data_IF_344616228243
#
_entry.id   IF_344616228243
#
_cell.length_a   1.000
_cell.length_b   1.000
_cell.length_c   1.000
_cell.angle_alpha   90.00
_cell.angle_beta   90.00
_cell.angle_gamma   90.00
#
_symmetry.space_group_name_H-M   'P 1'
#
loop_
_entity.id
_entity.type
_entity.pdbx_description
1 polymer ?
#
# COMPACT_ATOMS: atom_id res chain seq x y z
N UNK A 1 10.77 34.80 12.39
CA UNK A 1 9.11 33.92 12.36
C UNK A 1 8.90 34.10 10.28
N UNK A 2 8.31 35.52 10.02
CA UNK A 2 7.93 35.39 8.50
C UNK A 2 8.57 34.93 7.39
N UNK A 3 9.87 35.96 7.70
CA UNK A 3 11.02 35.09 6.71
C UNK A 3 11.15 33.48 6.80
N UNK A 4 10.77 32.72 7.71
CA UNK A 4 10.91 31.22 8.01
C UNK A 4 9.80 30.77 7.15
N UNK A 5 8.35 31.19 7.49
CA UNK A 5 7.38 30.75 6.97
C UNK A 5 6.90 30.70 5.58
N UNK A 6 7.39 32.09 4.87
CA UNK A 6 7.50 32.21 3.43
C UNK A 6 8.50 31.11 3.06
N UNK A 7 9.90 30.71 3.48
CA UNK A 7 10.65 29.70 2.83
C UNK A 7 9.98 28.72 3.11
N UNK A 8 9.46 28.25 4.30
CA UNK A 8 8.99 26.82 4.12
C UNK A 8 7.83 26.41 3.08
N UNK A 9 7.04 27.86 2.88
CA UNK A 9 5.75 27.53 2.10
C UNK A 9 6.13 28.23 0.68
N UNK A 10 7.48 27.83 0.48
CA UNK A 10 8.33 28.93 -1.19
C UNK A 10 7.60 27.53 -2.20
N UNK A 11 7.38 27.62 -3.16
CA UNK A 11 7.09 26.88 -4.28
C UNK A 11 8.81 27.27 -5.39
N UNK A 12 9.25 27.92 -4.85
CA UNK A 12 10.84 27.81 -5.96
C UNK A 12 12.15 26.71 -5.50
N UNK A 13 11.50 25.97 -4.04
CA UNK A 13 11.82 25.11 -3.58
C UNK A 13 12.11 23.79 -4.55
N UNK A 14 13.29 23.31 -4.91
CA UNK A 14 13.31 22.28 -5.42
C UNK A 14 12.27 21.11 -4.69
N UNK A 15 12.26 20.50 -3.80
CA UNK A 15 11.40 19.90 -3.02
C UNK A 15 10.47 21.09 -2.27
N UNK A 16 9.42 20.98 -2.88
CA UNK A 16 8.19 21.19 -1.85
C UNK A 16 8.41 21.13 0.04
N UNK A 17 8.32 22.09 0.70
CA UNK A 17 8.27 21.43 2.64
C UNK A 17 6.91 21.40 2.56
N UNK A 18 6.20 23.15 2.86
CA UNK A 18 5.04 22.87 3.79
C UNK A 18 5.28 22.88 4.79
N UNK A 19 4.22 22.68 5.86
CA UNK A 19 3.67 22.76 7.36
C UNK A 19 4.00 21.55 7.34
N UNK A 20 3.31 20.54 6.29
CA UNK A 20 3.29 19.31 6.82
C UNK A 20 4.46 18.22 6.43
N UNK A 21 5.17 18.62 5.25
CA UNK A 21 6.72 18.69 5.37
C UNK A 21 8.02 18.98 6.52
N UNK A 22 7.41 19.70 7.31
CA UNK A 22 8.08 19.80 9.15
C UNK A 22 7.72 18.82 9.70
N UNK A 23 7.03 17.64 9.30
CA UNK A 23 6.61 16.60 10.16
C UNK A 23 7.47 15.75 9.87
N UNK A 24 6.71 15.82 8.02
CA UNK A 24 7.47 14.06 7.30
C UNK A 24 8.67 13.87 6.98
N UNK A 25 9.65 14.89 7.18
CA UNK A 25 10.88 14.82 6.57
C UNK A 25 11.95 14.17 7.64
N UNK A 26 11.58 14.44 9.25
CA UNK A 26 12.17 13.94 10.23
C UNK A 26 11.81 13.18 10.44
N UNK A 27 10.00 12.63 10.44
CA UNK A 27 9.99 11.24 10.58
C UNK A 27 10.41 10.01 9.98
N UNK A 28 10.30 10.38 8.83
CA UNK A 28 10.71 9.46 7.33
C UNK A 28 12.13 9.19 7.50
N UNK A 29 13.02 9.91 7.77
CA UNK A 29 14.45 10.26 7.58
C UNK A 29 14.71 9.14 9.00
N UNK A 30 13.80 9.21 10.08
CA UNK A 30 14.43 8.50 11.47
C UNK A 30 13.67 7.40 10.80
N UNK A 31 12.44 6.59 10.53
CA UNK A 31 12.18 5.32 10.23
C UNK A 31 12.92 4.57 8.89
N UNK A 32 13.74 5.16 8.09
CA UNK A 32 14.36 5.16 7.04
C UNK A 32 15.67 4.39 7.38
N UNK A 33 16.40 5.63 8.49
CA UNK A 33 17.73 5.02 8.84
C UNK A 33 17.61 3.92 9.79
N UNK A 34 16.65 4.18 10.71
CA UNK A 34 16.40 2.85 11.80
C UNK A 34 16.63 1.53 11.07
N UNK A 35 15.20 1.42 9.57
CA UNK A 35 14.97 0.14 8.60
C UNK A 35 16.58 -0.20 7.83
N UNK A 36 17.41 1.08 7.61
CA UNK A 36 18.60 0.66 6.71
C UNK A 36 19.30 -0.44 7.73
N UNK A 37 19.80 0.45 9.44
CA UNK A 37 20.84 -0.14 9.98
C UNK A 37 20.16 -1.57 10.60
N UNK A 38 18.72 -1.67 10.70
CA UNK A 38 18.23 -2.63 11.84
C UNK A 38 18.08 -4.02 10.18
N UNK A 39 17.62 -3.51 9.24
CA UNK A 39 17.79 -5.14 8.34
C UNK A 39 19.16 -5.32 7.96
N UNK A 40 20.00 -4.22 7.99
CA UNK A 40 21.42 -4.96 7.81
C UNK A 40 22.08 -5.70 9.40
N UNK A 41 21.52 -4.92 9.86
CA UNK A 41 23.06 -5.26 11.34
C UNK A 41 21.88 -6.26 12.72
N UNK A 42 21.14 -5.87 12.60
CA UNK A 42 19.78 -6.23 14.01
C UNK A 42 20.13 -7.39 14.29
N UNK A 43 20.20 -8.16 16.09
CA UNK A 43 20.26 -9.30 16.23
C UNK A 43 18.87 -10.18 15.74
N UNK A 44 18.74 -10.79 16.24
CA UNK A 44 17.37 -11.90 16.42
C UNK A 44 16.57 -11.14 17.76
N UNK A 45 15.26 -11.52 17.08
CA UNK A 45 14.44 -10.83 17.72
C UNK A 45 13.55 -12.30 18.44
N UNK A 46 13.26 -12.14 19.53
CA UNK A 46 11.75 -12.73 20.39
C UNK A 46 10.22 -12.44 19.78
N UNK A 47 10.05 -12.44 18.63
CA UNK A 47 8.92 -12.31 18.33
C UNK A 47 7.55 -12.58 18.96
N UNK A 48 7.64 -14.13 19.24
CA UNK A 48 6.10 -14.69 20.30
C UNK A 48 6.14 -14.34 21.52
N UNK A 49 7.33 -14.04 21.84
CA UNK A 49 7.77 -13.73 23.88
C UNK A 49 8.18 -14.95 24.37
N UNK A 50 8.47 -16.28 23.26
CA UNK A 50 8.51 -17.66 23.97
C UNK A 50 10.17 -17.74 24.12
N UNK A 51 11.06 -16.56 24.27
CA UNK A 51 12.44 -17.08 24.32
C UNK A 51 13.17 -17.73 22.93
N UNK A 52 12.51 -17.49 22.06
CA UNK A 52 12.59 -18.20 20.32
C UNK A 52 13.07 -17.22 19.67
N UNK A 53 14.27 -16.47 19.68
CA UNK A 53 14.85 -15.28 18.88
C UNK A 53 14.60 -15.43 17.00
N UNK A 54 14.27 -15.00 16.33
CA UNK A 54 14.17 -14.83 15.05
C UNK A 54 15.23 -14.08 14.66
N UNK A 55 16.38 -14.98 13.30
CA UNK A 55 17.15 -13.81 13.17
C UNK A 55 16.50 -13.31 11.55
N UNK A 56 16.31 -12.13 11.58
CA UNK A 56 16.30 -11.22 10.35
C UNK A 56 16.72 -10.36 9.73
N UNK A 57 18.54 -10.17 10.13
CA UNK A 57 18.92 -9.35 9.33
C UNK A 57 20.04 -10.02 8.57
N UNK A 58 20.63 -9.14 7.21
CA UNK A 58 21.47 -9.91 6.50
C UNK A 58 22.63 -10.14 7.25
N UNK A 59 22.93 -9.37 8.06
CA UNK A 59 24.55 -9.89 8.66
C UNK A 59 24.43 -11.39 9.93
N UNK A 60 23.10 -11.36 10.08
CA UNK A 60 22.52 -12.67 10.64
C UNK A 60 22.07 -13.65 9.74
N UNK A 61 22.53 -13.69 8.63
CA UNK A 61 22.76 -14.66 7.85
C UNK A 61 21.52 -14.94 6.61
N UNK A 62 20.61 -14.02 6.54
CA UNK A 62 19.60 -13.61 5.59
C UNK A 62 20.16 -12.95 4.62
N UNK A 63 19.77 -12.99 3.60
CA UNK A 63 19.45 -12.38 2.32
C UNK A 63 18.19 -11.58 1.77
N UNK A 64 18.30 -11.06 1.14
CA UNK A 64 16.81 -9.29 0.66
C UNK A 64 15.82 -10.22 1.00
N UNK A 65 15.27 -11.90 0.67
CA UNK A 65 14.60 -12.58 -0.24
C UNK A 65 13.63 -12.74 1.37
N UNK A 66 14.96 -13.62 2.76
CA UNK A 66 14.48 -14.05 3.73
C UNK A 66 14.65 -12.75 4.77
N UNK A 67 15.10 -11.84 4.39
CA UNK A 67 15.69 -10.75 5.91
C UNK A 67 14.82 -9.65 5.87
N UNK A 68 13.94 -9.53 6.79
CA UNK A 68 13.31 -8.89 7.73
C UNK A 68 13.41 -7.71 8.75
N UNK A 69 12.53 -6.57 9.05
CA UNK A 69 12.72 -6.06 10.35
C UNK A 69 11.66 -6.65 11.20
N UNK A 70 11.81 -7.79 12.21
CA UNK A 70 10.99 -8.46 13.16
C UNK A 70 10.24 -8.02 13.78
N UNK A 71 8.58 -8.06 13.74
CA UNK A 71 7.81 -7.18 14.69
C UNK A 71 8.51 -7.20 16.10
N UNK A 72 7.66 -6.51 17.26
CA UNK A 72 8.19 -6.11 18.46
C UNK A 72 7.48 -7.80 19.18
N UNK A 73 8.21 -8.12 19.73
CA UNK A 73 7.87 -9.38 20.94
C UNK A 73 6.66 -9.31 21.30
N UNK A 74 5.69 -10.25 21.35
CA UNK A 74 4.38 -10.55 22.20
C UNK A 74 4.00 -10.03 23.54
N UNK A 75 5.28 -10.33 24.30
CA UNK A 75 5.44 -10.18 25.69
C UNK A 75 5.36 -9.02 25.66
N UNK A 76 5.34 -7.75 24.72
CA UNK A 76 5.31 -5.89 24.53
C UNK A 76 3.51 -6.18 24.67
N UNK A 77 3.26 -7.03 23.77
CA UNK A 77 1.95 -6.44 22.91
C UNK A 77 1.70 -5.24 22.73
N UNK A 78 0.43 -4.57 23.01
CA UNK A 78 0.33 -3.28 22.55
C UNK A 78 1.47 -2.31 23.48
N UNK A 79 2.00 -2.51 23.79
CA UNK A 79 2.78 -1.02 25.54
C UNK A 79 3.84 -0.85 24.28
N UNK A 80 3.61 0.40 24.51
CA UNK A 80 4.46 1.51 23.88
C UNK A 80 6.15 1.26 23.90
N UNK A 81 7.25 1.02 23.62
CA UNK A 81 7.82 -0.03 24.03
C UNK A 81 9.43 1.26 23.47
N UNK A 82 9.44 2.44 23.47
CA UNK A 82 10.27 3.30 22.79
C UNK A 82 12.08 2.87 23.74
N UNK A 83 12.83 3.62 23.03
CA UNK A 83 14.11 3.39 23.19
C UNK A 83 14.51 3.27 25.42
N UNK A 84 13.93 4.45 25.82
CA UNK A 84 14.16 4.87 27.22
C UNK A 84 13.00 3.64 28.18
N UNK A 85 12.26 3.40 27.70
CA UNK A 85 11.51 1.93 28.45
C UNK A 85 12.78 0.84 28.45
N UNK A 86 13.53 0.59 27.28
CA UNK A 86 13.85 -0.62 27.86
C UNK A 86 15.41 -0.18 28.92
N UNK A 87 16.12 -1.11 29.34
CA UNK A 87 17.24 -0.87 30.49
C UNK A 87 18.53 -1.00 29.72
N UNK A 88 18.46 -1.33 28.50
CA UNK A 88 19.77 -1.34 27.24
C UNK A 88 19.31 -1.27 26.09
N UNK A 89 20.41 -0.53 25.45
CA UNK A 89 20.25 -0.89 23.63
C UNK A 89 19.92 -2.33 23.36
N UNK A 90 20.56 -3.15 23.93
CA UNK A 90 20.53 -4.99 23.61
C UNK A 90 19.24 -5.07 24.14
N UNK A 91 18.50 -5.05 25.64
CA UNK A 91 17.32 -4.92 25.72
C UNK A 91 16.48 -4.83 24.35
N UNK A 92 16.51 -3.42 23.98
CA UNK A 92 15.75 -3.43 23.21
C UNK A 92 15.86 -3.90 21.91
N UNK A 93 16.63 -4.30 21.31
CA UNK A 93 16.91 -5.24 19.53
C UNK A 93 16.51 -6.19 20.27
N UNK A 94 16.38 -6.84 21.62
CA UNK A 94 16.14 -8.33 21.82
C UNK A 94 14.58 -8.14 21.58
N UNK A 95 13.87 -7.00 22.30
CA UNK A 95 12.31 -6.87 22.00
C UNK A 95 11.86 -6.80 20.87
N UNK A 96 12.90 -6.67 19.74
CA UNK A 96 12.10 -5.86 18.36
C UNK A 96 11.80 -3.88 18.15
N UNK A 97 12.95 -3.22 19.59
CA UNK A 97 12.23 -2.38 19.56
C UNK A 97 12.25 -1.23 18.34
N UNK A 98 13.25 -2.05 17.60
CA UNK A 98 12.96 -0.62 15.83
C UNK A 98 12.08 -1.20 14.99
N UNK A 99 11.12 -2.54 15.18
CA UNK A 99 9.43 -2.59 14.41
C UNK A 99 9.14 -1.46 15.18
N UNK A 100 8.58 -1.36 15.87
CA UNK A 100 7.69 0.03 16.85
C UNK A 100 8.28 1.59 16.14
N UNK A 101 9.62 1.93 16.56
CA UNK A 101 10.25 3.40 15.84
C UNK A 101 9.76 3.79 14.44
N UNK A 102 10.20 2.21 13.39
CA UNK A 102 10.17 2.19 12.29
C UNK A 102 8.48 2.45 11.75
N UNK A 103 7.52 1.96 12.36
CA UNK A 103 6.46 1.85 11.84
C UNK A 103 5.55 2.94 12.17
N UNK A 104 5.37 3.61 13.47
CA UNK A 104 5.01 4.68 14.22
C UNK A 104 5.64 5.96 13.47
N UNK A 105 6.66 6.28 13.05
CA UNK A 105 7.41 7.20 12.58
C UNK A 105 6.56 7.06 10.90
N UNK A 106 7.09 5.49 10.65
CA UNK A 106 6.47 5.57 8.93
C UNK A 106 5.10 6.29 8.79
N UNK A 107 4.20 5.60 9.78
CA UNK A 107 2.34 6.08 9.67
C UNK A 107 2.76 7.87 9.63
N UNK A 108 2.73 8.09 10.86
CA UNK A 108 3.28 9.51 10.89
C UNK A 108 3.80 10.54 9.48
N UNK A 109 5.29 10.05 9.01
CA UNK A 109 5.47 10.21 7.79
C UNK A 109 4.49 10.50 7.03
N UNK A 110 4.06 9.08 6.33
CA UNK A 110 3.28 8.90 5.21
C UNK A 110 1.90 9.93 5.03
N UNK A 111 1.24 9.91 6.82
CA UNK A 111 0.06 10.97 6.78
C UNK A 111 0.47 12.09 6.75
N UNK A 112 1.59 12.60 7.04
CA UNK A 112 2.06 13.72 6.89
C UNK A 112 2.27 14.04 5.09
N UNK A 113 3.01 12.80 4.55
CA UNK A 113 2.95 13.27 3.09
C UNK A 113 1.89 13.58 2.39
N UNK A 114 0.54 12.38 2.44
CA UNK A 114 -0.68 12.94 2.14
C UNK A 114 -1.00 14.16 2.33
N UNK A 115 -0.87 15.03 3.47
CA UNK A 115 -1.11 16.21 3.79
C UNK A 115 -0.42 17.32 2.69
N UNK A 116 0.83 16.91 2.64
CA UNK A 116 1.62 17.78 1.71
C UNK A 116 1.40 17.50 0.43
N UNK A 117 0.59 16.57 -0.29
CA UNK A 117 0.32 16.65 -1.76
C UNK A 117 -0.85 17.74 -1.58
N UNK A 118 -2.02 17.90 -0.78
CA UNK A 118 -2.71 18.22 -0.61
C UNK A 118 -2.16 19.98 -0.32
N UNK A 119 -1.30 20.49 0.65
CA UNK A 119 -0.91 21.32 0.44
C UNK A 119 -0.58 21.96 -0.33
N UNK A 120 0.74 21.84 -1.18
CA UNK A 120 0.95 21.55 -2.85
C UNK A 120 0.02 22.17 -3.62
N UNK A 121 -0.91 21.18 -4.19
CA UNK A 121 -1.81 21.30 -4.96
C UNK A 121 -2.93 22.63 -4.49
N UNK A 122 -2.63 23.27 -3.37
CA UNK A 122 -3.83 24.41 -2.96
C UNK A 122 -2.73 26.01 -3.56
N UNK A 123 -1.14 25.37 -3.44
CA UNK A 123 -0.23 26.70 -3.54
C UNK A 123 0.02 26.49 -5.01
N UNK A 124 -0.35 26.02 -5.68
CA UNK A 124 -0.21 25.77 -7.49
C UNK A 124 -1.48 26.07 -7.77
N UNK A 125 -2.90 26.18 -7.25
CA UNK A 125 -4.44 26.42 -8.09
C UNK A 125 -4.45 24.92 -8.43
N UNK A 126 -4.31 23.63 -8.05
CA UNK A 126 -4.42 22.73 -8.21
C UNK A 126 -6.06 22.30 -7.53
N UNK A 127 -6.25 21.20 -8.74
CA UNK A 127 -7.52 20.47 -7.92
C UNK A 127 -7.03 19.78 -6.90
N UNK A 128 -7.84 19.73 -5.54
CA UNK A 128 -7.16 19.37 -4.34
C UNK A 128 -7.51 17.66 -3.72
N UNK A 129 -7.56 16.81 -5.12
CA UNK A 129 -8.16 15.14 -4.58
C UNK A 129 -6.90 14.02 -4.88
N UNK A 130 -5.53 14.22 -5.45
CA UNK A 130 -4.20 13.46 -5.60
C UNK A 130 -4.57 13.20 -4.50
N UNK A 131 -4.13 13.59 -3.07
CA UNK A 131 -3.99 13.29 -1.81
C UNK A 131 -5.08 12.31 -1.71
N UNK A 132 -6.18 12.16 -2.05
CA UNK A 132 -7.70 11.22 -2.24
C UNK A 132 -7.00 10.04 -2.72
N UNK A 133 -6.79 9.98 -3.54
CA UNK A 133 -6.06 8.59 -4.18
C UNK A 133 -5.33 8.09 -3.51
N UNK A 134 -4.03 8.86 -3.26
CA UNK A 134 -3.08 8.43 -1.92
C UNK A 134 -3.90 7.72 -0.86
N UNK A 135 -4.74 8.26 -0.26
CA UNK A 135 -5.28 7.90 1.26
C UNK A 135 -5.28 6.27 0.88
N UNK A 136 -5.97 5.34 0.11
CA UNK A 136 -6.01 3.89 -0.24
C UNK A 136 -4.62 3.61 0.55
N UNK A 137 -3.49 3.98 -0.57
CA UNK A 137 -2.40 2.90 -0.26
C UNK A 137 -2.36 3.72 1.29
N UNK A 138 -2.13 4.29 2.08
CA UNK A 138 -2.23 4.63 3.47
C UNK A 138 -2.96 4.28 4.37
N UNK A 139 -4.23 3.98 4.36
CA UNK A 139 -5.19 3.28 4.65
C UNK A 139 -4.76 1.72 4.97
N UNK A 140 -4.16 1.34 3.53
CA UNK A 140 -3.88 -0.24 4.13
C UNK A 140 -2.50 -0.50 4.47
N UNK A 141 -1.30 0.77 4.39
CA UNK A 141 -0.22 0.11 5.19
C UNK A 141 -0.95 0.50 6.78
N UNK A 142 -1.95 1.42 7.05
CA UNK A 142 -2.56 1.33 8.96
C UNK A 142 -3.54 0.51 9.16
N UNK A 143 -3.94 -0.37 8.21
CA UNK A 143 -4.37 -1.59 8.30
C UNK A 143 -3.70 -2.76 9.08
N UNK A 144 -2.61 -2.18 8.55
CA UNK A 144 -1.74 -4.50 8.54
C UNK A 144 -0.41 -3.81 9.64
N UNK A 145 -0.35 -2.56 10.05
CA UNK A 145 0.70 -2.08 10.74
C UNK A 145 0.66 -1.40 12.10
N UNK A 146 -1.15 -1.30 12.06
CA UNK A 146 -1.52 -0.72 13.31
C UNK A 146 -3.22 -1.19 14.15
N UNK A 147 -3.76 -1.30 12.51
CA UNK A 147 -5.51 -1.95 13.58
C UNK A 147 -5.24 -3.20 13.46
N UNK A 148 -4.99 -3.90 12.53
CA UNK A 148 -4.52 -5.48 13.10
C UNK A 148 -3.80 -5.56 14.15
N UNK A 149 -2.71 -5.09 14.44
CA UNK A 149 -1.98 -5.15 15.71
C UNK A 149 -2.73 -4.47 17.00
N UNK A 150 -3.68 -3.73 16.63
CA UNK A 150 -4.99 -3.43 18.07
C UNK A 150 -5.75 -4.59 18.56
N UNK A 151 -6.17 -4.90 17.41
CA UNK A 151 -7.33 -5.96 16.77
C UNK A 151 -6.66 -7.41 18.03
N UNK A 152 -6.02 -7.84 17.24
CA UNK A 152 -5.15 -8.81 17.89
C UNK A 152 -4.40 -8.36 19.33
N UNK A 153 -4.48 -7.35 20.01
CA UNK A 153 -3.55 -7.17 20.97
C UNK A 153 -2.10 -7.45 21.40
N UNK A 154 -1.69 -7.21 20.04
CA UNK A 154 0.16 -7.39 19.93
C UNK A 154 0.22 -6.79 18.80
N UNK A 155 1.49 -5.95 18.79
CA UNK A 155 2.70 -5.87 17.70
C UNK A 155 3.20 -6.70 17.18
N UNK A 156 3.25 -8.00 17.22
CA UNK A 156 3.92 -9.51 17.05
C UNK A 156 3.40 -9.48 15.84
N UNK A 157 2.03 -9.65 15.92
CA UNK A 157 0.87 -9.99 14.83
C UNK A 157 0.61 -8.62 13.66
N UNK A 158 1.82 -7.93 13.75
CA UNK A 158 1.95 -6.80 12.93
C UNK A 158 2.63 -7.79 11.17
N UNK A 159 2.43 -7.23 9.84
CA UNK A 159 3.09 -7.46 9.16
C UNK A 159 4.48 -7.71 9.18
N UNK A 160 5.77 -8.17 9.31
CA UNK A 160 7.27 -8.01 9.39
C UNK A 160 7.50 -7.14 7.79
N UNK A 161 8.67 -6.55 8.76
CA UNK A 161 9.37 -5.22 7.52
C UNK A 161 9.99 -5.76 6.27
N UNK A 162 9.72 -7.03 5.71
CA UNK A 162 10.47 -8.16 4.97
C UNK A 162 9.54 -8.68 3.71
N UNK A 163 10.47 -9.32 2.96
CA UNK A 163 9.45 -9.95 1.82
C UNK A 163 8.70 -11.21 2.14
N UNK A 164 10.05 -12.53 2.75
CA UNK A 164 9.63 -13.81 3.19
C UNK A 164 8.52 -12.93 4.54
N UNK A 165 8.54 -12.60 5.43
CA UNK A 165 7.61 -12.07 6.50
C UNK A 165 6.84 -11.54 5.89
N UNK A 166 6.25 -10.91 4.74
CA UNK A 166 4.98 -10.52 4.33
C UNK A 166 4.16 -11.73 3.72
N UNK A 167 4.64 -12.50 3.32
CA UNK A 167 4.43 -13.96 2.89
C UNK A 167 3.93 -14.64 4.14
N UNK A 168 4.50 -14.48 5.63
CA UNK A 168 3.87 -15.32 6.47
C UNK A 168 2.71 -14.81 7.33
N UNK A 169 2.72 -13.38 6.91
CA UNK A 169 1.86 -12.65 7.13
C UNK A 169 0.39 -13.53 7.11
N UNK A 170 0.51 -13.27 5.29
CA UNK A 170 -0.52 -13.55 4.89
C UNK A 170 -1.27 -14.95 4.85
N UNK A 171 0.06 -15.64 4.80
CA UNK A 171 -0.31 -17.44 5.30
C UNK A 171 -1.29 -17.40 6.58
N UNK A 172 -0.83 -16.88 7.67
CA UNK A 172 -1.26 -16.88 9.01
C UNK A 172 -2.78 -16.17 8.54
N UNK A 173 -2.88 -14.95 8.49
CA UNK A 173 -4.24 -14.27 8.27
C UNK A 173 -5.14 -15.06 7.30
N UNK A 174 -4.49 -15.82 6.16
CA UNK A 174 -5.89 -16.64 5.70
C UNK A 174 -6.21 -17.77 7.00
N UNK A 175 -5.07 -18.31 7.57
CA UNK A 175 -5.71 -19.18 8.54
C UNK A 175 -6.63 -18.97 9.81
N UNK A 176 -6.48 -17.87 9.88
CA UNK A 176 -6.95 -17.10 10.86
C UNK A 176 -8.75 -16.65 10.79
N UNK A 177 -8.42 -15.82 9.64
CA UNK A 177 -9.39 -15.11 9.40
C UNK A 177 -10.34 -15.77 7.83
N UNK A 178 -9.79 -16.50 7.01
CA UNK A 178 -10.02 -16.69 5.59
C UNK A 178 -10.48 -16.06 4.86
N UNK A 179 -9.00 -14.88 4.35
CA UNK A 179 -9.24 -13.76 4.14
C UNK A 179 -9.99 -14.04 2.44
N UNK A 180 -9.31 -15.21 1.63
CA UNK A 180 -10.17 -15.15 0.48
C UNK A 180 -11.41 -15.28 0.24
N UNK A 181 -12.39 -15.86 1.11
CA UNK A 181 -13.69 -15.64 1.80
C UNK A 181 -14.53 -14.77 1.72
N UNK A 182 -13.61 -13.48 2.17
CA UNK A 182 -13.88 -12.28 2.26
C UNK A 182 -14.14 -11.05 1.32
N UNK A 183 -15.74 -10.55 1.51
CA UNK A 183 -15.75 -9.94 0.00
C UNK A 183 -15.07 -8.45 -0.44
N UNK A 184 -14.51 -7.90 1.24
CA UNK A 184 -13.94 -7.17 1.11
C UNK A 184 -12.51 -6.82 0.18
N UNK A 185 -12.00 -7.90 0.35
CA UNK A 185 -10.60 -8.64 -0.20
C UNK A 185 -10.41 -8.90 -1.52
N UNK A 186 -11.80 -9.74 -2.33
CA UNK A 186 -12.67 -9.82 -3.66
C UNK A 186 -12.52 -8.87 -4.13
N UNK A 187 -13.18 -7.40 -3.77
CA UNK A 187 -13.25 -6.36 -4.20
C UNK A 187 -11.84 -5.55 -4.33
N UNK A 188 -11.21 -5.74 -3.66
CA UNK A 188 -9.67 -5.63 -3.86
C UNK A 188 -8.85 -6.15 -4.74
N UNK A 189 -8.59 -7.53 -5.22
CA UNK A 189 -8.27 -8.15 -5.68
C UNK A 189 -8.81 -7.90 -7.43
N UNK A 190 -10.09 -7.60 -7.37
CA UNK A 190 -10.96 -6.79 -8.51
C UNK A 190 -10.35 -5.29 -8.90
N UNK A 191 -9.91 -4.63 -7.88
CA UNK A 191 -8.89 -3.51 -7.96
C UNK A 191 -8.14 -3.13 -8.40
N UNK A 192 -7.15 -4.00 -7.87
CA UNK A 192 -5.59 -4.55 -8.48
C UNK A 192 -5.65 -4.95 -10.12
N UNK A 193 -6.35 -6.07 -10.38
CA UNK A 193 -6.24 -6.78 -11.32
C UNK A 193 -7.37 -6.18 -12.90
N UNK A 194 -7.87 -5.28 -12.26
CA UNK A 194 -8.73 -4.13 -13.29
C UNK A 194 -7.64 -2.85 -13.44
N UNK A 195 -6.86 -2.26 -12.05
CA UNK A 195 -5.93 -1.39 -12.46
C UNK A 195 -5.02 -1.78 -13.40
N UNK A 196 -4.44 -3.26 -13.29
CA UNK A 196 -3.43 -3.73 -13.90
C UNK A 196 -3.78 -3.76 -15.96
N UNK A 197 -5.37 -3.79 -15.97
CA UNK A 197 -6.04 -4.12 -17.10
C UNK A 197 -6.16 -2.89 -17.75
N UNK A 198 -6.60 -2.19 -16.88
CA UNK A 198 -7.03 -0.59 -17.21
C UNK A 198 -5.69 0.26 -17.70
N UNK A 199 -4.70 0.01 -16.83
CA UNK A 199 -3.30 0.62 -17.38
C UNK A 199 -2.89 0.29 -18.52
N UNK A 200 -3.02 -0.73 -19.30
CA UNK A 200 -2.32 -1.88 -20.06
C UNK A 200 -3.15 -1.48 -21.56
N UNK A 201 -4.69 -1.24 -21.11
CA UNK A 201 -5.41 -0.78 -21.88
C UNK A 201 -5.06 0.69 -22.57
N UNK A 202 -5.33 1.80 -21.38
CA UNK A 202 -4.96 2.99 -21.98
C UNK A 202 -3.82 3.62 -22.18
N UNK A 203 -2.65 2.49 -22.09
CA UNK A 203 -1.59 2.90 -22.57
C UNK A 203 -1.31 2.33 -24.11
N UNK A 204 -2.08 1.55 -24.24
CA UNK A 204 -2.47 0.45 -25.61
C UNK A 204 -3.06 1.40 -26.56
N UNK A 205 -4.08 2.05 -26.00
CA UNK A 205 -4.91 3.08 -26.98
C UNK A 205 -4.45 4.14 -27.22
N UNK A 206 -3.68 4.93 -26.31
CA UNK A 206 -3.05 6.24 -26.74
C UNK A 206 -1.74 6.06 -27.43
N UNK A 207 -1.01 5.28 -27.26
CA UNK A 207 0.10 4.61 -28.01
C UNK A 207 -0.35 4.62 -29.75
N UNK A 208 -1.50 3.35 -29.45
CA UNK A 208 -2.18 3.16 -31.11
C UNK A 208 -2.46 4.32 -32.17
N UNK A 209 -3.16 5.50 -31.48
CA UNK A 209 -3.72 6.86 -32.01
C UNK A 209 -2.74 7.73 -31.90
N UNK A 210 -1.46 7.86 -31.44
CA UNK A 210 -0.18 8.80 -31.74
C UNK A 210 -0.67 9.56 -32.73
N UNK A 211 -0.58 10.66 -33.22
CA UNK A 211 -0.44 11.54 -34.35
C UNK A 211 1.28 11.86 -35.43
N UNK A 212 1.38 11.09 -36.54
CA UNK A 212 2.27 10.94 -37.36
C UNK A 212 3.26 12.27 -36.72
N UNK A 213 4.71 12.60 -36.37
CA UNK A 213 5.13 13.76 -36.09
C UNK A 213 6.59 13.20 -36.14
N UNK A 214 7.02 12.15 -36.28
CA UNK A 214 8.50 11.94 -36.56
C UNK A 214 8.49 10.92 -38.03
N UNK A 215 10.01 10.48 -38.21
CA UNK A 215 10.50 9.73 -39.18
C UNK A 215 10.55 8.71 -38.44
N UNK A 216 10.64 7.21 -39.49
CA UNK A 216 10.78 5.89 -38.84
C UNK A 216 11.89 5.88 -38.23
N UNK A 217 12.94 6.53 -38.37
CA UNK A 217 14.54 6.56 -37.87
C UNK A 217 14.91 7.25 -36.44
N UNK A 218 13.60 7.63 -35.65
CA UNK A 218 13.65 8.10 -34.77
C UNK A 218 12.74 7.75 -34.07
N UNK A 219 12.70 7.43 -32.19
CA UNK A 219 11.54 7.54 -31.47
C UNK A 219 10.68 8.29 -31.64
N UNK A 220 9.26 7.73 -31.81
CA UNK A 220 7.83 8.89 -31.59
C UNK A 220 8.00 9.53 -30.83
N UNK A 221 8.22 9.42 -29.36
CA UNK A 221 8.28 10.25 -28.24
C UNK A 221 8.76 11.47 -28.52
N UNK A 222 10.01 12.01 -29.62
CA UNK A 222 10.22 13.00 -30.09
C UNK A 222 9.31 14.10 -30.48
N UNK A 223 8.09 13.20 -31.09
CA UNK A 223 6.52 14.07 -31.42
C UNK A 223 6.12 14.74 -30.83
N UNK A 224 6.26 14.25 -29.48
CA UNK A 224 5.83 15.02 -27.92
C UNK A 224 6.76 15.99 -27.86
N UNK A 225 6.48 17.63 -28.13
CA UNK A 225 7.21 18.49 -26.75
C UNK A 225 6.70 18.81 -25.73
N UNK A 226 7.35 18.76 -24.59
CA UNK A 226 7.00 19.31 -23.03
C UNK A 226 6.39 20.75 -23.35
N UNK A 227 4.77 20.72 -22.89
CA UNK A 227 4.09 22.05 -22.52
C UNK A 227 3.03 22.32 -24.13
N UNK A 228 3.45 21.47 -25.09
CA UNK A 228 2.56 21.86 -26.51
C UNK A 228 1.01 22.04 -25.44
N UNK A 229 0.20 23.07 -26.48
CA UNK A 229 -1.03 23.11 -26.36
C UNK A 229 -1.94 21.96 -26.80
N UNK A 230 -1.36 21.56 -28.02
CA UNK A 230 -2.39 20.46 -28.85
C UNK A 230 -1.98 19.20 -28.08
N UNK A 231 -3.29 18.18 -28.18
CA UNK A 231 -3.31 17.02 -27.75
C UNK A 231 -2.58 15.66 -28.75
N UNK A 232 -1.60 15.30 -28.49
CA UNK A 232 -0.58 14.02 -29.32
C UNK A 232 -1.13 12.87 -29.75
N UNK A 233 -2.46 13.17 -29.67
CA UNK A 233 -3.03 11.58 -30.15
C UNK A 233 -4.77 11.77 -30.41
N UNK A 234 -4.83 10.68 -31.46
CA UNK A 234 -6.23 11.05 -31.53
C UNK A 234 -7.44 9.99 -31.00
N UNK A 235 -8.05 10.65 -29.86
CA UNK A 235 -9.06 10.10 -29.11
C UNK A 235 -9.91 9.83 -29.91
N UNK A 236 -10.56 10.36 -31.18
CA UNK A 236 -11.59 9.59 -31.68
C UNK A 236 -11.45 8.39 -32.10
N UNK A 237 -9.93 8.25 -32.98
CA UNK A 237 -9.18 7.05 -33.50
C UNK A 237 -9.43 6.12 -32.62
N UNK A 238 -8.83 6.32 -31.45
CA UNK A 238 -8.72 5.27 -30.43
C UNK A 238 -10.40 4.90 -29.85
N UNK A 239 -11.40 6.10 -29.54
CA UNK A 239 -12.58 5.45 -29.67
C UNK A 239 -13.17 4.47 -30.35
N UNK A 240 -13.35 5.06 -31.34
CA UNK A 240 -13.85 3.82 -33.01
C UNK A 240 -13.18 2.87 -32.58
N UNK A 241 -11.90 2.84 -32.60
CA UNK A 241 -11.39 1.04 -31.96
C UNK A 241 -11.98 0.35 -31.64
N UNK A 242 -12.30 1.14 -29.91
CA UNK A 242 -12.31 0.47 -28.76
C UNK A 242 -13.82 0.25 -28.80
N UNK A 243 -14.76 1.25 -29.11
CA UNK A 243 -16.15 1.09 -29.78
C UNK A 243 -16.27 -0.11 -30.31
N UNK A 244 -16.21 -0.50 -31.37
CA UNK A 244 -16.05 -1.56 -32.67
C UNK A 244 -15.37 -2.72 -31.69
N UNK A 245 -14.64 -3.19 -30.78
CA UNK A 245 -13.97 -3.97 -30.58
C UNK A 245 -15.00 -5.17 -28.90
N UNK A 246 -15.61 -3.89 -28.41
CA UNK A 246 -16.22 -4.37 -27.28
C UNK A 246 -17.90 -3.98 -28.10
N UNK A 247 -18.50 -3.06 -27.32
CA UNK A 247 -19.61 -2.44 -28.32
C UNK A 247 -19.36 -0.89 -28.01
N UNK A 248 -20.11 -0.09 -28.58
CA UNK A 248 -19.90 1.34 -28.74
C UNK A 248 -19.67 2.61 -27.54
N UNK A 249 -21.26 2.15 -26.41
CA UNK A 249 -21.39 2.24 -25.64
C UNK A 249 -20.44 2.49 -23.94
N UNK A 250 -19.52 1.06 -24.38
CA UNK A 250 -18.67 0.48 -23.67
C UNK A 250 -17.43 1.65 -23.48
N UNK A 251 -16.78 2.62 -24.55
CA UNK A 251 -16.23 2.98 -24.55
C UNK A 251 -16.17 4.59 -24.16
N UNK A 252 -14.99 4.97 -23.64
CA UNK A 252 -15.34 6.65 -23.20
C UNK A 252 -15.16 7.64 -24.49
N UNK A 253 -15.91 8.37 -24.70
CA UNK A 253 -15.58 9.37 -25.14
C UNK A 253 -15.31 10.56 -24.64
N UNK A 254 -15.10 10.52 -23.14
CA UNK A 254 -14.89 12.24 -22.48
C UNK A 254 -13.60 11.14 -21.71
N UNK A 255 -12.44 12.26 -22.30
CA UNK A 255 -11.13 12.10 -21.53
C UNK A 255 -11.70 11.93 -20.08
N UNK A 256 -12.20 13.10 -19.94
CA UNK A 256 -12.07 13.47 -18.23
C UNK A 256 -12.59 12.36 -17.43
N UNK A 257 -14.32 12.13 -18.05
CA UNK A 257 -14.74 10.30 -17.46
C UNK A 257 -13.55 9.24 -17.64
N UNK A 258 -13.26 9.14 -18.10
CA UNK A 258 -11.72 8.10 -18.57
C UNK A 258 -11.29 8.08 -17.43
N UNK A 259 -10.16 9.22 -17.48
CA UNK A 259 -8.86 9.42 -16.07
C UNK A 259 -9.77 9.75 -14.71
N UNK A 260 -10.82 10.12 -14.66
CA UNK A 260 -11.93 9.40 -13.03
C UNK A 260 -11.73 8.09 -12.94
N UNK A 261 -12.51 7.60 -14.03
CA UNK A 261 -12.89 5.76 -13.70
C UNK A 261 -11.34 5.26 -13.61
N UNK A 262 -9.89 5.66 -14.09
CA UNK A 262 -8.66 5.10 -13.70
C UNK A 262 -8.30 5.42 -12.49
N UNK A 263 -8.57 6.53 -12.05
CA UNK A 263 -8.75 6.82 -10.48
C UNK A 263 -9.33 5.89 -9.66
N UNK A 264 -10.57 6.09 -10.05
CA UNK A 264 -11.52 5.82 -9.13
C UNK A 264 -11.75 3.85 -9.11
N UNK A 265 -10.66 3.31 -10.00
CA UNK A 265 -10.85 1.94 -9.91
C UNK A 265 -10.35 1.36 -8.94
N UNK A 266 -9.04 1.79 -9.33
CA UNK A 266 -8.06 1.12 -7.80
C UNK A 266 -7.62 1.73 -6.92
N UNK A 267 -7.97 2.97 -6.60
CA UNK A 267 -8.68 3.19 -5.21
C UNK A 267 -9.52 3.11 -4.13
N UNK A 268 -10.90 3.06 -4.98
CA UNK A 268 -11.70 2.06 -4.08
C UNK A 268 -11.86 0.70 -3.57
N UNK A 269 -11.39 -0.21 -4.49
CA UNK A 269 -10.60 -1.32 -4.66
C UNK A 269 -9.88 -1.74 -3.19
N UNK A 270 -8.95 -0.51 -2.97
CA UNK A 270 -7.86 -0.63 -2.42
C UNK A 270 -8.59 -0.42 -0.74
N UNK A 271 -9.06 0.81 -1.46
CA UNK A 271 -10.03 1.07 0.18
C UNK A 271 -11.03 0.00 0.91
N UNK A 272 -11.40 -0.42 -0.21
CA UNK A 272 -12.18 -1.96 0.26
C UNK A 272 -11.46 -3.06 0.94
N UNK A 273 -10.40 -3.34 0.65
CA UNK A 273 -9.20 -4.56 1.05
C UNK A 273 -8.83 -3.69 2.23
N UNK A 274 -8.30 -2.40 2.42
CA UNK A 274 -8.10 -1.97 3.95
C UNK A 274 -9.25 -2.34 4.80
N UNK A 275 -10.40 -1.58 4.57
CA UNK A 275 -11.29 -1.95 5.26
C UNK A 275 -11.39 -3.39 5.45
N UNK A 276 -11.29 -4.55 4.19
CA UNK A 276 -11.16 -5.89 5.05
C UNK A 276 -10.51 -6.26 5.82
N UNK A 277 -9.32 -5.89 5.97
CA UNK A 277 -8.18 -6.04 6.95
C UNK A 277 -8.71 -5.75 8.16
N UNK A 278 -8.73 -4.31 8.44
CA UNK A 278 -9.36 -3.36 9.50
C UNK A 278 -10.51 -3.90 10.04
N UNK A 279 -11.64 -4.82 9.47
CA UNK A 279 -12.94 -5.32 10.45
C UNK A 279 -12.55 -6.79 10.65
N UNK A 280 -11.45 -7.55 9.74
CA UNK A 280 -10.97 -8.79 10.57
C UNK A 280 -10.01 -8.84 11.53
N UNK A 281 -9.24 -7.52 11.87
CA UNK A 281 -8.92 -7.19 12.96
C UNK A 281 -9.52 -7.51 14.17
N UNK A 282 -11.03 -7.39 14.04
CA UNK A 282 -12.13 -7.50 14.79
C UNK A 282 -12.41 -8.87 14.81
N UNK A 283 -12.21 -9.69 13.90
CA UNK A 283 -12.74 -11.34 13.89
C UNK A 283 -14.19 -11.22 13.15
N UNK A 284 -14.24 -10.39 12.74
CA UNK A 284 -15.37 -10.40 11.09
C UNK A 284 -14.49 -11.00 10.35
N UNK A 285 -14.66 -12.20 10.43
CA UNK A 285 -13.67 -12.89 8.99
C UNK A 285 -15.11 -13.35 7.73
N UNK A 286 -14.03 -13.84 6.94
CA UNK A 286 -15.15 -14.09 5.79
C UNK A 286 -15.68 -15.28 6.25
N UNK A 287 -16.60 -15.48 4.89
CA UNK A 287 -17.89 -16.28 4.43
C UNK A 287 -17.00 -17.65 4.97
N UNK A 288 -17.92 -18.32 6.04
CA UNK A 288 -17.89 -19.99 6.59
C UNK A 288 -19.24 -20.39 6.05
N UNK A 289 -18.73 -21.79 4.64
CA UNK A 289 -19.90 -22.10 4.59
C UNK A 289 -19.33 -23.69 4.60
N UNK A 290 -19.01 -24.36 5.80
CA UNK A 290 -18.06 -25.30 6.16
C UNK A 290 -19.44 -26.64 6.40
N UNK A 291 -19.59 -27.47 5.69
CA UNK A 291 -20.43 -28.50 5.71
C UNK A 291 -21.68 -27.87 5.25
N UNK A 292 -22.17 -26.74 4.64
CA UNK A 292 -23.29 -25.68 4.40
C UNK A 292 -24.01 -26.71 3.60
N UNK A 293 -24.02 -28.04 3.07
CA UNK A 293 -24.57 -28.62 1.84
C UNK A 293 -25.12 -30.01 2.46
N UNK A 294 -25.66 -30.63 2.49
CA UNK A 294 -26.56 -31.45 3.31
C UNK A 294 -27.00 -32.57 2.49
N UNK A 295 -27.50 -33.46 2.07
CA UNK A 295 -28.25 -34.91 1.34
C UNK A 295 -29.36 -34.65 2.78
N UNK A 296 -30.43 -35.68 1.56
CA UNK A 296 -31.78 -36.01 2.54
C UNK A 296 -31.53 -36.93 3.92
N UNK A 297 -30.51 -37.73 3.92
CA UNK A 297 -30.03 -38.63 4.66
C UNK A 297 -29.16 -37.69 6.23
N UNK A 298 -28.75 -36.66 5.90
CA UNK A 298 -28.33 -36.11 6.92
C UNK A 298 -26.27 -36.08 6.68
N UNK A 299 -26.43 -36.57 5.55
CA UNK A 299 -24.70 -36.31 5.37
C UNK A 299 -24.39 -34.98 4.66
N UNK A 300 -23.10 -34.89 5.02
CA UNK A 300 -22.19 -33.68 4.33
C UNK A 300 -22.06 -34.15 3.10
N UNK A 301 -22.21 -33.25 2.00
CA UNK A 301 -21.62 -33.11 0.48
C UNK A 301 -20.89 -32.20 0.80
N UNK A 302 -19.32 -32.26 0.58
CA UNK A 302 -18.43 -31.86 0.78
C UNK A 302 -17.90 -30.92 -0.36
N UNK A 303 -17.95 -29.59 -0.40
CA UNK A 303 -17.59 -28.67 -1.73
C UNK A 303 -16.31 -27.92 -1.72
N UNK A 304 -16.06 -26.99 -2.62
CA UNK A 304 -14.57 -26.34 -2.48
C UNK A 304 -14.65 -25.57 -1.23
N UNK A 305 -15.33 -25.08 -0.46
CA UNK A 305 -15.45 -24.43 0.66
C UNK A 305 -14.66 -25.65 1.78
N UNK A 306 -15.24 -26.79 1.32
CA UNK A 306 -14.64 -27.73 2.77
C UNK A 306 -13.16 -28.14 2.05
N UNK A 307 -12.85 -27.89 1.17
CA UNK A 307 -10.97 -27.77 0.96
C UNK A 307 -10.79 -26.75 1.50
N UNK A 308 -10.90 -26.13 1.31
CA UNK A 308 -10.35 -24.97 1.83
C UNK A 308 -9.76 -24.96 2.84
N UNK A 309 -10.64 -25.25 3.85
CA UNK A 309 -10.69 -25.76 5.66
C UNK A 309 -9.83 -26.87 5.82
#
# INVERSE_FOLDING_TARGET
WGTFATWITSTENRLYIGWFGCLMIPTLLTAASCYIIAFIAAPPVDIDGIREPVAGSLLYGNNIISGAVIPSSNAIGIHFYPIWEAASVEEWLYNGGPYQLIVLHFLLGVASYMGREWELSYRLGMRPWIFVAFSAPVAAASAVFLVYPIGQGSFSDGMPLGISGTFNFMIVFQAEHNILMHPFHMAGVAGVFGGSLFSAMHGSLVTSSLIRETSENESVNYGYKFGQEEETYNIVAAHGYFGRLIFQYASFNNSRALHFFLAAWPVVGIWLTSLGISTMAFNLNGFNFNQSVVDSEGRVINTWADIIN
#
